data_IF_566212135087
#
_entry.id   IF_566212135087
#
_cell.length_a   1.000
_cell.length_b   1.000
_cell.length_c   1.000
_cell.angle_alpha   90.00
_cell.angle_beta   90.00
_cell.angle_gamma   90.00
#
_symmetry.space_group_name_H-M   'P 1'
#
loop_
_entity.id
_entity.type
_entity.pdbx_description
1 polymer ?
#
# COMPACT_ATOMS: atom_id res chain seq x y z
N UNK A 1 -22.28 8.43 -7.51
CA UNK A 1 -20.80 7.32 -7.73
C UNK A 1 -19.26 7.59 -8.11
N UNK A 2 -18.50 7.31 -7.31
CA UNK A 2 -16.99 7.98 -8.02
C UNK A 2 -16.44 6.94 -9.19
N UNK A 3 -16.05 7.29 -10.38
CA UNK A 3 -15.96 6.72 -11.55
C UNK A 3 -14.53 6.34 -10.80
N UNK A 4 -14.16 4.91 -11.32
CA UNK A 4 -12.46 4.05 -11.08
C UNK A 4 -12.32 3.89 -12.69
N UNK A 5 -11.59 4.91 -13.84
CA UNK A 5 -11.37 4.56 -14.68
C UNK A 5 -10.32 3.26 -14.52
N UNK A 6 -10.06 2.08 -15.33
CA UNK A 6 -9.17 1.62 -15.74
C UNK A 6 -7.95 1.97 -16.62
N UNK A 7 -6.67 2.47 -16.17
CA UNK A 7 -5.73 2.84 -16.88
C UNK A 7 -4.80 1.21 -17.60
N UNK A 8 -4.70 1.12 -18.62
CA UNK A 8 -3.63 0.23 -19.53
C UNK A 8 -2.66 1.28 -20.57
N UNK A 9 -1.38 1.40 -20.12
CA UNK A 9 -0.37 1.64 -20.95
C UNK A 9 0.26 0.68 -22.10
N UNK A 10 0.41 0.78 -23.08
CA UNK A 10 0.77 -0.23 -24.32
C UNK A 10 1.81 0.59 -25.15
N UNK A 11 3.30 -0.32 -24.82
CA UNK A 11 4.07 0.32 -25.60
C UNK A 11 4.87 -0.83 -26.72
N UNK A 12 4.69 -1.08 -28.09
CA UNK A 12 4.95 -1.84 -29.02
C UNK A 12 3.99 -3.30 -28.47
N UNK A 13 5.24 -4.13 -28.28
CA UNK A 13 4.95 -5.25 -27.76
C UNK A 13 4.48 -5.72 -26.50
N UNK A 14 5.15 -4.58 -25.30
CA UNK A 14 4.76 -5.02 -24.22
C UNK A 14 3.26 -3.99 -23.74
N UNK A 15 2.96 -4.28 -23.14
CA UNK A 15 1.37 -4.39 -22.38
C UNK A 15 1.96 -3.80 -20.26
N UNK A 16 1.60 -2.75 -20.06
CA UNK A 16 1.27 -2.60 -18.73
C UNK A 16 0.53 -3.45 -17.99
N UNK A 17 0.11 -3.39 -16.86
CA UNK A 17 -0.43 -4.01 -15.63
C UNK A 17 -2.27 -2.49 -15.58
N UNK A 18 -2.75 -3.26 -15.91
CA UNK A 18 -3.82 -2.30 -15.56
C UNK A 18 -3.96 -2.20 -14.19
N UNK A 19 -4.44 -0.78 -14.12
CA UNK A 19 -4.28 0.16 -12.73
C UNK A 19 -5.87 0.92 -12.82
N UNK A 20 -6.02 1.04 -11.53
CA UNK A 20 -7.07 2.23 -11.74
C UNK A 20 -6.54 3.33 -10.60
N UNK A 21 -7.44 4.65 -10.53
CA UNK A 21 -6.67 5.62 -9.82
C UNK A 21 -7.32 5.61 -8.36
N UNK A 22 -6.83 5.69 -6.85
CA UNK A 22 -7.16 5.96 -5.45
C UNK A 22 -6.44 6.85 -5.07
N UNK A 23 -7.07 8.10 -4.49
CA UNK A 23 -6.19 8.72 -3.34
C UNK A 23 -5.51 9.55 -4.50
N UNK A 24 -5.01 9.39 -5.66
CA UNK A 24 -3.94 10.09 -6.40
C UNK A 24 -3.36 9.05 -6.78
N UNK A 25 -3.12 7.72 -6.56
CA UNK A 25 -2.58 6.29 -6.60
C UNK A 25 -2.64 5.36 -7.78
N UNK A 26 -1.68 5.34 -9.10
CA UNK A 26 -2.32 4.12 -9.34
C UNK A 26 -2.11 2.71 -8.75
N UNK A 27 -3.38 2.01 -8.35
CA UNK A 27 -3.32 1.09 -7.89
C UNK A 27 -3.75 -0.43 -9.21
N UNK A 28 -2.92 -1.10 -9.45
CA UNK A 28 -3.19 -2.99 -9.98
C UNK A 28 -4.68 -3.33 -9.76
N UNK A 29 -5.30 -3.66 -10.48
CA UNK A 29 -6.45 -4.12 -10.75
C UNK A 29 -6.61 -5.75 -10.27
N UNK A 30 -5.37 -5.70 -9.88
CA UNK A 30 -5.48 -7.55 -9.36
C UNK A 30 -5.14 -7.75 -7.62
N UNK A 31 -5.08 -6.18 -7.19
CA UNK A 31 -5.40 -5.74 -5.92
C UNK A 31 -6.89 -6.22 -5.38
N UNK A 32 -7.56 -5.48 -5.92
CA UNK A 32 -8.58 -5.61 -5.84
C UNK A 32 -9.87 -6.13 -7.07
N UNK A 33 -10.93 -6.70 -7.12
CA UNK A 33 -11.82 -6.76 -8.15
C UNK A 33 -12.54 -5.49 -7.88
N UNK A 34 -13.18 -4.55 -7.27
CA UNK A 34 -13.77 -3.65 -7.04
C UNK A 34 -13.18 -2.42 -6.14
N UNK A 35 -13.31 -1.43 -7.06
CA UNK A 35 -12.14 -0.28 -6.62
C UNK A 35 -12.77 0.79 -5.53
N UNK A 36 -14.16 0.75 -5.43
CA UNK A 36 -15.03 1.51 -4.77
C UNK A 36 -15.13 0.68 -3.44
N UNK A 37 -14.88 -0.36 -3.40
CA UNK A 37 -15.00 -1.37 -2.12
C UNK A 37 -13.64 -0.76 -1.55
N UNK A 38 -12.42 -0.77 -1.87
CA UNK A 38 -11.70 -0.51 -1.64
C UNK A 38 -11.33 1.34 -1.06
N UNK A 39 -11.47 2.03 -1.68
CA UNK A 39 -12.09 3.69 -1.94
C UNK A 39 -12.49 3.42 -0.39
N UNK A 40 -13.84 2.72 0.01
CA UNK A 40 -14.51 2.92 1.13
C UNK A 40 -14.30 2.11 2.16
N UNK A 41 -13.49 0.90 1.92
CA UNK A 41 -12.29 0.45 3.19
C UNK A 41 -11.32 1.36 3.66
N UNK A 42 -10.54 2.16 2.88
CA UNK A 42 -9.46 2.96 3.36
C UNK A 42 -9.93 3.90 3.91
N UNK A 43 -10.98 4.84 3.04
CA UNK A 43 -11.63 6.13 3.82
C UNK A 43 -12.28 6.20 4.57
N UNK A 44 -12.78 4.65 5.19
CA UNK A 44 -13.63 4.86 6.40
C UNK A 44 -12.60 3.86 7.93
N UNK A 45 -11.37 3.91 7.26
CA UNK A 45 -10.66 3.07 8.12
C UNK A 45 -10.41 3.57 9.12
N UNK A 46 -10.77 2.55 10.59
CA UNK A 46 -10.73 3.01 11.71
C UNK A 46 -9.33 2.95 12.50
N UNK A 47 -8.50 3.78 12.66
CA UNK A 47 -7.22 3.55 13.49
C UNK A 47 -7.08 3.58 14.43
N UNK A 48 -6.61 2.71 15.18
CA UNK A 48 -6.81 2.33 16.57
C UNK A 48 -5.68 3.22 17.47
N UNK A 49 -5.04 3.33 18.66
CA UNK A 49 -4.14 4.31 19.10
C UNK A 49 -2.85 3.44 19.60
N UNK A 50 -2.87 2.22 19.12
CA UNK A 50 -2.16 1.49 19.13
C UNK A 50 -1.79 0.66 18.20
N UNK A 51 -2.05 1.35 16.82
CA UNK A 51 -1.58 0.72 15.19
C UNK A 51 0.02 1.06 14.97
N UNK A 52 -0.13 0.06 14.13
CA UNK A 52 1.67 0.64 13.57
C UNK A 52 1.54 0.13 12.09
N UNK A 53 2.02 1.02 11.49
CA UNK A 53 1.77 1.23 9.47
C UNK A 53 3.30 1.28 9.12
N UNK A 54 3.58 0.42 8.60
CA UNK A 54 4.79 0.33 7.89
C UNK A 54 4.28 0.57 6.37
N UNK A 55 5.08 1.91 6.15
CA UNK A 55 3.90 3.04 4.73
C UNK A 55 6.11 3.24 4.19
N UNK A 56 5.17 2.92 3.44
CA UNK A 56 7.00 2.48 2.15
C UNK A 56 6.74 2.92 0.40
N UNK A 57 7.26 3.18 -0.12
CA UNK A 57 7.08 2.98 -1.82
C UNK A 57 7.34 1.39 -1.85
N UNK A 58 6.13 1.35 -3.07
CA UNK A 58 6.50 -0.50 -3.63
C UNK A 58 7.77 -1.01 -3.93
N UNK A 59 8.33 -2.18 -3.66
CA UNK A 59 9.45 -2.70 -3.68
C UNK A 59 10.66 -1.86 -3.46
N UNK A 60 10.44 -1.38 -2.46
CA UNK A 60 11.84 -0.65 -1.82
C UNK A 60 12.37 -1.00 -0.53
N UNK A 61 12.38 -2.69 -0.64
CA UNK A 61 13.05 -3.68 0.07
C UNK A 61 11.78 -3.94 1.66
N UNK A 62 10.29 -3.71 1.50
CA UNK A 62 9.54 -3.67 2.88
C UNK A 62 9.91 -4.60 3.57
N UNK A 63 10.09 -5.96 3.15
CA UNK A 63 10.10 -7.02 3.79
C UNK A 63 10.61 -7.54 4.76
N UNK A 64 12.10 -6.75 4.69
CA UNK A 64 12.96 -7.62 6.06
C UNK A 64 12.41 -6.32 6.81
N UNK A 65 11.82 -4.97 6.60
CA UNK A 65 11.34 -3.84 7.85
C UNK A 65 10.19 -4.59 8.30
N UNK A 66 9.32 -5.02 7.70
CA UNK A 66 8.38 -5.81 8.43
C UNK A 66 8.73 -6.98 9.48
N UNK A 67 9.62 -7.52 8.72
CA UNK A 67 10.43 -9.04 9.87
C UNK A 67 10.75 -8.19 11.18
N UNK A 68 11.32 -7.23 10.67
CA UNK A 68 12.59 -6.25 12.10
C UNK A 68 11.21 -5.97 13.05
N UNK A 69 10.24 -5.32 12.39
CA UNK A 69 9.27 -4.65 13.17
C UNK A 69 8.53 -5.80 14.29
N UNK A 70 8.06 -6.66 13.41
CA UNK A 70 7.18 -8.11 13.76
C UNK A 70 7.78 -8.59 15.05
N UNK A 71 9.64 -9.03 15.24
CA UNK A 71 10.78 -9.48 15.95
C UNK A 71 10.50 -8.50 17.35
N UNK A 72 10.57 -6.72 16.91
CA UNK A 72 10.33 -5.77 18.46
C UNK A 72 9.00 -6.16 18.82
N UNK A 73 8.05 -6.32 18.14
CA UNK A 73 6.64 -6.22 19.09
C UNK A 73 6.58 -8.02 19.65
N UNK A 74 7.47 -8.77 19.17
CA UNK A 74 7.75 -10.48 19.66
C UNK A 74 8.01 -10.99 20.52
N UNK A 75 9.27 -10.00 21.08
CA UNK A 75 10.53 -9.95 21.86
C UNK A 75 11.40 -11.10 21.15
N UNK A 76 11.69 -10.98 19.38
CA UNK A 76 12.32 -11.99 19.03
C UNK A 76 12.11 -12.84 18.80
N UNK A 77 10.70 -13.14 18.83
CA UNK A 77 10.20 -14.69 18.44
C UNK A 77 10.71 -14.43 16.96
N UNK A 78 11.06 -15.91 16.65
CA UNK A 78 10.09 -16.07 15.07
C UNK A 78 9.29 -17.10 14.74
N UNK A 79 8.49 -16.64 13.60
CA UNK A 79 7.42 -17.19 13.59
C UNK A 79 7.51 -17.94 11.90
N UNK A 80 7.18 -18.80 11.60
CA UNK A 80 7.49 -19.52 9.96
C UNK A 80 6.07 -19.30 9.14
N UNK A 81 4.97 -18.29 9.80
CA UNK A 81 3.87 -18.14 9.03
C UNK A 81 4.35 -17.08 7.79
N UNK A 82 3.77 -16.73 6.85
CA UNK A 82 3.86 -15.54 5.67
C UNK A 82 4.30 -14.37 6.69
N UNK A 83 4.54 -13.61 5.82
CA UNK A 83 5.04 -12.22 6.22
C UNK A 83 3.35 -11.38 5.92
N UNK A 84 3.01 -11.41 5.13
CA UNK A 84 0.94 -11.41 5.03
C UNK A 84 0.40 -11.41 5.85
N UNK A 85 0.37 -12.87 6.19
CA UNK A 85 -0.36 -13.46 7.75
C UNK A 85 -0.27 -13.16 9.18
N UNK A 86 1.37 -12.34 8.95
CA UNK A 86 1.51 -11.51 10.12
C UNK A 86 1.44 -9.73 10.43
N UNK A 87 1.66 -8.97 8.97
CA UNK A 87 1.48 -7.68 8.61
C UNK A 87 0.85 -7.91 7.76
N UNK A 88 -0.32 -7.92 7.39
CA UNK A 88 -1.33 -7.66 6.07
C UNK A 88 -1.08 -6.02 5.79
N UNK A 89 -1.35 -6.05 4.02
CA UNK A 89 -1.00 -4.93 3.56
C UNK A 89 -2.87 -4.77 3.05
N UNK A 90 -2.68 -3.65 3.52
CA UNK A 90 -4.27 -2.86 3.33
C UNK A 90 -4.90 -2.66 2.12
N UNK A 91 -4.05 -2.09 0.77
CA UNK A 91 -4.40 -2.39 -0.51
C UNK A 91 -4.94 -3.78 -0.70
N UNK A 92 -4.77 -4.43 -0.19
CA UNK A 92 -5.49 -6.16 -0.34
C UNK A 92 -6.29 -6.34 0.47
N UNK A 93 -6.56 -5.60 1.46
CA UNK A 93 -7.72 -6.00 2.26
C UNK A 93 -9.17 -6.42 1.23
N UNK A 94 -9.52 -6.26 0.77
CA UNK A 94 -10.88 -6.39 0.11
C UNK A 94 -10.51 -7.49 -1.08
N UNK A 95 -9.66 -7.96 -1.36
CA UNK A 95 -9.04 -9.21 -2.22
C UNK A 95 -9.37 -9.99 -2.06
N UNK A 96 -10.57 -11.00 -2.58
CA UNK A 96 -11.09 -12.28 -1.86
C UNK A 96 -9.91 -13.25 -2.31
N UNK A 97 -9.03 -12.64 -2.86
CA UNK A 97 -8.16 -14.19 -3.19
C UNK A 97 -6.79 -14.07 -2.26
N UNK A 98 -6.79 -13.10 -1.54
CA UNK A 98 -5.34 -12.80 -0.64
C UNK A 98 -5.40 -13.60 0.54
N UNK A 99 -4.71 -14.41 0.64
CA UNK A 99 -4.26 -14.98 1.50
C UNK A 99 -3.99 -14.56 3.57
N UNK A 100 -3.76 -13.21 3.12
CA UNK A 100 -4.24 -12.53 4.97
C UNK A 100 -5.41 -12.23 5.72
N UNK A 101 -5.24 -12.35 6.82
CA UNK A 101 -6.28 -12.34 7.53
C UNK A 101 -7.24 -10.83 7.48
N UNK A 102 -9.01 -10.91 8.08
CA UNK A 102 -9.19 -9.46 8.13
C UNK A 102 -8.78 -8.43 9.03
N UNK A 103 -8.18 -7.48 8.71
CA UNK A 103 -7.78 -6.42 8.87
C UNK A 103 -8.19 -5.83 10.17
N UNK A 104 -10.05 -5.93 10.13
CA UNK A 104 -10.73 -5.40 11.24
C UNK A 104 -10.92 -6.41 12.60
N UNK A 105 -10.51 -7.35 12.50
CA UNK A 105 -10.78 -8.58 13.10
C UNK A 105 -9.99 -9.01 14.00
N UNK A 106 -8.78 -8.34 13.83
CA UNK A 106 -7.31 -8.25 14.26
C UNK A 106 -7.39 -7.83 15.91
N UNK A 107 -6.04 -8.81 16.77
CA UNK A 107 -6.18 -7.65 17.79
C UNK A 107 -5.00 -6.83 17.73
N UNK A 108 -5.08 -5.65 18.97
CA UNK A 108 -4.15 -4.96 19.39
C UNK A 108 -2.94 -5.16 20.06
N UNK A 109 -2.07 -4.99 19.57
CA UNK A 109 -1.35 -4.14 18.43
C UNK A 109 -1.74 -4.35 16.96
N UNK A 110 -2.06 -3.81 15.95
CA UNK A 110 -2.44 -4.10 14.60
C UNK A 110 -0.92 -3.77 13.78
N UNK A 111 -0.21 -4.33 13.54
CA UNK A 111 0.44 -3.94 12.63
C UNK A 111 0.40 -4.07 10.93
N UNK A 112 0.69 -3.06 10.57
CA UNK A 112 -0.09 -3.19 9.22
C UNK A 112 0.56 -2.48 7.98
N UNK A 113 0.58 -2.84 6.63
CA UNK A 113 1.67 -2.34 5.70
C UNK A 113 0.75 -1.37 4.71
N UNK A 114 1.43 -0.37 4.01
CA UNK A 114 0.68 -0.08 3.46
C UNK A 114 2.07 0.75 2.48
N UNK A 115 1.13 0.73 0.66
CA UNK A 115 1.83 1.71 0.31
C UNK A 115 1.42 3.45 -0.06
N UNK A 116 0.20 3.49 0.34
CA UNK A 116 -0.28 4.82 0.58
C UNK A 116 0.69 5.77 0.53
N UNK A 117 0.32 6.72 -0.25
CA UNK A 117 1.59 8.37 -0.32
C UNK A 117 0.93 9.08 0.92
N UNK A 118 1.71 9.78 1.83
CA UNK A 118 1.80 10.44 2.77
C UNK A 118 0.45 11.58 2.45
N UNK A 119 0.24 11.85 1.63
CA UNK A 119 -1.41 12.82 1.19
C UNK A 119 -2.38 11.69 1.31
N UNK A 120 -2.55 10.70 1.12
CA UNK A 120 -3.63 9.46 1.31
C UNK A 120 -3.49 9.60 3.01
N UNK A 121 -2.39 9.41 3.35
CA UNK A 121 -2.66 9.17 4.92
C UNK A 121 -3.06 10.01 5.98
N UNK A 122 -2.15 11.35 5.70
CA UNK A 122 -2.96 12.12 5.96
C UNK A 122 -4.61 12.77 5.68
N UNK A 123 -5.47 11.95 4.86
CA UNK A 123 -6.82 12.51 4.60
C UNK A 123 -7.23 11.12 5.38
N UNK A 124 -6.92 9.99 5.77
CA UNK A 124 -7.46 9.21 6.34
C UNK A 124 -7.04 9.39 8.02
N UNK A 125 -6.29 10.17 8.41
CA UNK A 125 -6.13 10.17 9.91
C UNK A 125 -5.16 9.47 10.43
N UNK A 126 -4.25 8.58 9.22
CA UNK A 126 -3.62 7.07 10.15
C UNK A 126 -2.15 7.66 11.06
N UNK A 127 -1.96 7.37 11.99
CA UNK A 127 -1.16 7.64 13.74
C UNK A 127 -0.47 6.51 12.94
N UNK A 128 1.37 7.22 12.43
CA UNK A 128 2.18 6.37 11.89
C UNK A 128 2.89 6.14 13.46
N UNK A 129 3.35 5.34 13.92
CA UNK A 129 4.36 5.30 15.05
C UNK A 129 5.14 3.94 14.34
N UNK A 130 6.73 4.68 14.09
CA UNK A 130 7.13 3.49 13.68
C UNK A 130 7.63 3.46 11.86
N UNK A 131 9.27 4.60 11.95
CA UNK A 131 9.95 4.23 11.31
C UNK A 131 9.74 4.89 9.54
N UNK A 132 9.34 6.15 9.65
CA UNK A 132 9.42 6.63 8.25
C UNK A 132 10.33 6.13 7.12
N UNK A 133 10.82 5.07 7.26
CA UNK A 133 11.65 5.06 5.34
C UNK A 133 11.50 5.77 4.42
N UNK A 134 11.19 7.18 4.64
CA UNK A 134 11.07 8.31 3.06
C UNK A 134 12.57 7.67 1.88
N UNK A 135 12.22 6.54 1.75
CA UNK A 135 12.48 6.23 0.47
C UNK A 135 12.64 7.44 -0.52
N UNK A 136 12.51 8.54 -0.65
CA UNK A 136 12.05 9.81 -1.67
C UNK A 136 13.56 9.40 -2.83
N UNK A 137 12.95 8.35 -3.62
CA UNK A 137 13.46 8.44 -5.15
C UNK A 137 12.48 9.19 -5.85
N UNK A 138 12.44 10.36 -5.93
CA UNK A 138 11.78 11.50 -6.47
C UNK A 138 11.65 11.01 -8.08
N UNK A 139 10.71 10.32 -8.41
CA UNK A 139 10.40 10.05 -10.03
C UNK A 139 9.01 11.20 -10.26
N UNK A 140 9.23 12.72 -9.84
CA UNK A 140 8.97 13.15 -9.60
C UNK A 140 8.94 13.74 -11.22
N UNK A 141 8.04 13.54 -11.82
CA UNK A 141 8.34 13.86 -14.21
C UNK A 141 9.68 14.70 -14.16
N UNK A 142 10.48 14.04 -15.18
CA UNK A 142 11.25 14.39 -16.03
C UNK A 142 10.29 15.70 -17.16
N UNK A 143 10.40 17.03 -17.04
CA UNK A 143 9.65 17.84 -18.31
C UNK A 143 10.24 17.15 -19.29
N UNK A 144 9.29 17.51 -20.04
CA UNK A 144 9.02 16.87 -21.40
C UNK A 144 10.33 17.61 -22.38
N UNK A 145 11.70 16.51 -22.64
CA UNK A 145 12.42 16.77 -23.58
C UNK A 145 11.81 17.58 -24.95
N UNK A 146 11.98 18.68 -24.86
CA UNK A 146 11.44 19.58 -25.87
C UNK A 146 12.65 19.35 -27.24
N UNK A 147 12.40 18.90 -27.69
CA UNK A 147 13.19 18.67 -29.29
C UNK A 147 13.53 19.97 -30.06
N UNK A 148 14.42 20.45 -29.14
CA UNK A 148 14.64 22.01 -30.50
C UNK A 148 15.53 21.38 -31.43
N UNK A 149 14.71 21.65 -32.55
CA UNK A 149 15.02 21.13 -34.08
C UNK A 149 16.08 22.67 -33.94
N UNK A 150 18.08 22.84 -34.42
CA UNK A 150 18.64 23.42 -35.07
C UNK A 150 18.45 22.74 -36.70
#
# INVERSE_FOLDING_TARGET
MASFPVFQEIEGEWTATKTFEIFGLRIPVYFTSDPQLLYDFIANFQTKADDVFIVSYPKSGTTWVQEIVWQIYHNGAINSKRIEDRIPFMEEATNPKASQPDIKTLPSPRLLKSHLSHDAILKVQMRIQGVNIFTSLAIQRMPQCQVINS
#
